data_IF_672949596379
#
_entry.id   IF_672949596379
#
_cell.length_a   1.000
_cell.length_b   1.000
_cell.length_c   1.000
_cell.angle_alpha   90.00
_cell.angle_beta   90.00
_cell.angle_gamma   90.00
#
_symmetry.space_group_name_H-M   'P 1'
#
loop_
_entity.id
_entity.type
_entity.pdbx_description
1 polymer ?
#
# COMPACT_ATOMS: atom_id res chain seq x y z
N UNK A 1 -4.30 3.12 -2.27
CA UNK A 1 -3.89 1.71 -2.98
C UNK A 1 -4.73 1.45 -4.47
N UNK A 2 -3.90 1.00 -4.93
CA UNK A 2 -5.04 0.31 -6.18
C UNK A 2 -4.54 -1.11 -6.43
N UNK A 3 -5.17 -2.18 -6.63
CA UNK A 3 -5.20 -3.48 -7.09
C UNK A 3 -6.37 -3.79 -8.27
N UNK A 4 -5.43 -4.75 -8.99
CA UNK A 4 -5.96 -5.27 -10.01
C UNK A 4 -5.85 -6.82 -10.06
N UNK A 5 -7.03 -7.15 -10.50
CA UNK A 5 -6.87 -8.87 -10.66
C UNK A 5 -6.71 -9.18 -11.82
N UNK A 6 -6.55 -10.70 -11.58
CA UNK A 6 -6.55 -11.01 -13.41
C UNK A 6 -7.54 -11.53 -13.99
N UNK A 7 -8.94 -11.24 -13.66
CA UNK A 7 -9.99 -10.85 -14.15
C UNK A 7 -10.32 -9.93 -14.42
N UNK A 8 -9.46 -8.43 -14.49
CA UNK A 8 -10.02 -7.66 -15.15
C UNK A 8 -10.57 -6.22 -14.00
N UNK A 9 -11.02 -7.09 -13.13
CA UNK A 9 -11.53 -6.25 -12.02
C UNK A 9 -10.35 -5.66 -11.52
N UNK A 10 -10.80 -4.27 -10.32
CA UNK A 10 -9.65 -3.53 -10.07
C UNK A 10 -10.71 -2.85 -8.44
N UNK A 11 -9.96 -2.70 -7.81
CA UNK A 11 -10.26 -1.60 -6.67
C UNK A 11 -9.38 -0.80 -6.47
N UNK A 12 -9.71 0.99 -6.55
CA UNK A 12 -8.53 1.52 -5.65
C UNK A 12 -9.25 1.80 -4.01
N UNK A 13 -8.54 2.25 -3.48
CA UNK A 13 -8.95 2.11 -1.94
C UNK A 13 -8.29 3.69 -1.21
N UNK A 14 -8.21 3.82 -0.16
CA UNK A 14 -7.82 4.98 0.68
C UNK A 14 -8.05 4.62 1.86
N UNK A 15 -6.45 4.63 2.61
CA UNK A 15 -6.10 4.44 3.78
C UNK A 15 -7.29 5.14 5.13
N UNK A 16 -8.05 4.11 6.12
CA UNK A 16 -8.46 5.22 6.67
C UNK A 16 -8.06 4.60 8.58
N UNK A 17 -6.96 3.64 8.73
CA UNK A 17 -6.40 3.46 9.78
C UNK A 17 -4.98 2.96 9.77
N UNK A 18 -4.17 2.69 10.28
CA UNK A 18 -2.94 2.06 10.62
C UNK A 18 -2.35 2.15 11.78
N UNK A 19 -1.24 1.02 11.74
CA UNK A 19 -0.58 0.94 12.81
C UNK A 19 0.85 0.70 12.63
N UNK A 20 1.51 0.95 13.12
CA UNK A 20 3.58 0.73 13.36
C UNK A 20 3.28 -1.19 12.73
N UNK A 21 4.23 -1.36 12.27
CA UNK A 21 4.49 -2.72 11.78
C UNK A 21 5.59 -2.99 13.23
N UNK A 22 5.39 -4.10 13.28
CA UNK A 22 6.13 -4.70 14.96
C UNK A 22 7.48 -4.69 14.20
N UNK A 23 7.76 -4.79 12.85
CA UNK A 23 9.36 -4.78 12.39
C UNK A 23 9.46 -2.66 12.33
N UNK A 24 10.80 -2.13 13.12
CA UNK A 24 10.89 -1.31 12.77
C UNK A 24 11.00 -0.06 11.60
N UNK A 25 11.96 -1.42 10.10
CA UNK A 25 12.53 -0.83 8.98
C UNK A 25 11.36 -1.16 8.10
N UNK A 26 9.72 -1.56 8.58
CA UNK A 26 8.81 -2.03 7.64
C UNK A 26 7.65 -1.16 7.84
N UNK A 27 6.83 -0.55 6.81
CA UNK A 27 6.02 0.15 6.79
C UNK A 27 4.65 0.06 6.95
N UNK A 28 3.76 1.19 7.89
CA UNK A 28 2.73 0.49 8.73
C UNK A 28 1.61 -0.59 8.46
N UNK A 29 0.95 -1.22 8.80
CA UNK A 29 0.20 -2.04 8.52
C UNK A 29 -0.98 -1.11 8.20
N UNK A 30 -2.04 -1.09 7.22
CA UNK A 30 -2.75 -0.46 7.24
C UNK A 30 -4.32 -1.01 7.04
N UNK A 31 -5.94 -0.26 7.27
CA UNK A 31 -6.89 -0.74 6.58
C UNK A 31 -7.14 0.40 5.79
N UNK A 32 -7.70 -0.13 4.75
CA UNK A 32 -8.05 0.61 3.49
C UNK A 32 -9.29 0.73 3.00
N UNK A 33 -10.10 1.53 3.13
CA UNK A 33 -11.71 1.58 2.64
C UNK A 33 -11.75 1.53 1.02
N UNK A 34 -12.61 0.77 0.44
CA UNK A 34 -12.20 0.64 -1.07
C UNK A 34 -13.45 1.99 -1.67
N UNK A 35 -12.74 2.92 -2.68
CA UNK A 35 -13.82 4.21 -2.83
C UNK A 35 -13.95 3.88 -4.48
N UNK A 36 -13.34 3.27 -5.13
CA UNK A 36 -14.32 3.00 -6.41
C UNK A 36 -13.78 1.61 -6.91
N UNK A 37 -14.87 0.95 -7.50
CA UNK A 37 -14.33 -0.25 -8.08
C UNK A 37 -14.70 -0.63 -9.96
N UNK A 38 -13.62 -1.56 -10.71
CA UNK A 38 -13.91 -1.36 -12.20
C UNK A 38 -13.61 -2.93 -12.90
N UNK A 39 -14.81 -3.60 -13.13
CA UNK A 39 -14.68 -4.75 -13.82
C UNK A 39 -15.98 -5.27 -12.82
N UNK A 40 -16.35 -6.90 -13.41
CA UNK A 40 -17.06 -7.61 -12.64
C UNK A 40 -16.67 -8.92 -11.85
N UNK A 41 -15.30 -8.53 -12.04
CA UNK A 41 -14.59 -10.15 -10.87
C UNK A 41 -14.36 -10.22 -9.64
N UNK A 42 -13.54 -10.68 -9.00
CA UNK A 42 -13.29 -11.00 -7.54
C UNK A 42 -13.20 -9.86 -6.48
N UNK A 43 -12.64 -8.46 -7.35
CA UNK A 43 -12.64 -7.33 -6.68
C UNK A 43 -13.93 -6.32 -6.46
N UNK A 44 -15.21 -7.19 -7.31
CA UNK A 44 -15.74 -5.76 -7.33
C UNK A 44 -16.91 -6.18 -5.99
N UNK A 45 -16.17 -7.07 -5.44
CA UNK A 45 -17.60 -6.86 -3.89
C UNK A 45 -16.59 -6.31 -2.29
N UNK A 46 -15.58 -5.90 -3.07
CA UNK A 46 -14.45 -5.84 -2.29
C UNK A 46 -14.42 -4.14 -1.16
N UNK A 47 -15.26 -4.04 -0.06
CA UNK A 47 -15.30 -2.87 0.80
C UNK A 47 -14.30 -2.13 1.34
N UNK A 48 -13.12 -3.64 1.75
CA UNK A 48 -12.38 -2.74 2.67
C UNK A 48 -11.12 -4.11 2.34
N UNK A 49 -9.43 -3.47 2.65
CA UNK A 49 -8.02 -4.30 2.54
C UNK A 49 -7.69 -4.40 3.63
N UNK A 50 -7.00 -4.95 4.51
CA UNK A 50 -5.99 -4.99 4.79
C UNK A 50 -5.08 -5.85 4.53
N UNK A 51 -3.81 -4.30 4.81
CA UNK A 51 -2.07 -4.28 4.61
C UNK A 51 -1.49 -5.26 5.81
N UNK A 52 -1.08 -6.37 6.22
CA UNK A 52 -0.69 -6.40 7.42
C UNK A 52 0.93 -7.89 7.29
N UNK A 53 1.48 -7.27 7.87
CA UNK A 53 3.00 -8.50 7.85
C UNK A 53 3.75 -7.89 6.84
N UNK A 54 3.92 -6.48 7.12
CA UNK A 54 4.86 -5.63 5.95
C UNK A 54 5.92 -6.10 6.49
N UNK A 55 7.23 -6.28 5.57
CA UNK A 55 8.43 -6.15 5.92
C UNK A 55 9.20 -5.12 4.57
N UNK A 56 10.04 -4.36 5.19
CA UNK A 56 10.84 -3.46 4.86
C UNK A 56 9.99 -1.81 4.13
N UNK A 57 10.76 -1.20 2.61
CA UNK A 57 9.52 0.06 2.39
C UNK A 57 9.34 0.94 3.16
N UNK A 58 10.20 1.18 4.23
CA UNK A 58 10.60 2.45 4.92
C UNK A 58 11.74 3.42 3.97
N UNK A 59 11.34 4.90 3.73
CA UNK A 59 12.37 5.75 2.97
C UNK A 59 13.79 4.89 3.63
N UNK A 60 14.97 5.26 2.78
CA UNK A 60 15.98 5.05 2.96
C UNK A 60 16.27 6.05 4.09
N UNK A 61 17.19 6.10 5.12
CA UNK A 61 17.69 7.25 5.75
C UNK A 61 18.44 8.04 4.80
N UNK A 62 17.89 9.79 5.58
CA UNK A 62 17.74 10.89 4.94
C UNK A 62 19.65 10.91 4.28
N UNK A 63 20.36 10.17 3.32
CA UNK A 63 21.75 10.40 2.91
C UNK A 63 21.90 12.17 3.08
N UNK A 64 23.06 12.42 3.85
CA UNK A 64 22.99 13.62 4.71
C UNK A 64 22.61 14.92 3.23
N UNK A 65 21.99 15.93 3.46
CA UNK A 65 21.88 16.91 2.23
C UNK A 65 23.10 17.86 2.77
N UNK A 66 24.24 17.43 2.14
CA UNK A 66 25.42 18.24 2.02
C UNK A 66 25.25 19.19 0.95
N UNK A 67 23.92 20.52 1.49
CA UNK A 67 23.89 21.63 0.68
C UNK A 67 25.49 22.34 -0.50
N UNK A 68 25.55 21.49 -1.11
CA UNK A 68 26.46 22.59 -2.23
C UNK A 68 26.33 21.56 -3.46
N UNK A 69 25.45 21.77 -4.05
CA UNK A 69 25.62 21.06 -5.54
C UNK A 69 23.91 21.32 -6.26
N UNK A 70 24.19 22.72 -6.83
CA UNK A 70 22.94 22.77 -7.98
C UNK A 70 22.18 21.48 -8.54
N UNK A 71 21.13 21.37 -8.39
CA UNK A 71 20.18 20.51 -9.36
C UNK A 71 20.03 18.71 -9.09
N UNK A 72 20.32 18.48 -7.90
CA UNK A 72 20.73 17.13 -7.66
C UNK A 72 19.13 16.78 -7.32
N UNK A 73 18.01 16.48 -8.25
CA UNK A 73 16.68 16.00 -8.18
C UNK A 73 17.03 14.65 -6.95
N UNK A 74 16.27 15.05 -5.82
CA UNK A 74 16.11 13.31 -5.13
C UNK A 74 15.73 12.52 -6.14
N UNK A 75 16.29 11.44 -6.65
CA UNK A 75 16.08 10.12 -7.44
C UNK A 75 15.15 9.73 -6.51
N UNK A 76 13.88 9.47 -7.18
CA UNK A 76 12.77 7.96 -7.03
C UNK A 76 13.45 7.12 -6.15
N UNK A 77 14.05 6.76 -4.83
CA UNK A 77 14.43 5.16 -4.42
C UNK A 77 13.31 4.74 -4.50
N UNK A 78 13.69 3.14 -5.06
CA UNK A 78 12.76 2.10 -5.22
C UNK A 78 13.11 1.44 -3.97
N UNK A 79 12.88 1.02 -2.94
CA UNK A 79 12.76 0.22 -1.99
C UNK A 79 11.86 -0.60 -1.65
N UNK A 80 12.34 -2.03 -1.67
CA UNK A 80 11.62 -3.57 -1.90
C UNK A 80 10.90 -3.51 -0.79
N UNK A 81 9.26 -3.93 -0.91
CA UNK A 81 8.84 -4.40 0.36
C UNK A 81 7.99 -5.29 -0.12
N UNK A 82 7.48 -6.38 1.15
CA UNK A 82 6.61 -7.17 1.40
C UNK A 82 5.53 -6.86 1.83
N UNK A 83 4.35 -7.23 1.43
CA UNK A 83 3.02 -7.64 3.21
C UNK A 83 1.67 -8.82 2.15
N UNK A 84 1.00 -9.32 3.46
CA UNK A 84 -0.23 -9.85 2.87
C UNK A 84 -0.74 -8.69 3.02
N UNK A 85 -2.22 -9.33 2.33
CA UNK A 85 -3.18 -8.39 1.88
C UNK A 85 -4.45 -9.69 1.89
N UNK A 86 -5.42 -8.63 2.90
CA UNK A 86 -6.73 -9.50 3.10
C UNK A 86 -7.82 -8.56 2.07
N UNK A 87 -8.65 -9.14 1.59
CA UNK A 87 -9.75 -8.63 1.19
C UNK A 87 -11.24 -9.00 1.52
N UNK A 88 -11.72 -7.89 2.16
CA UNK A 88 -13.28 -8.21 3.03
C UNK A 88 -14.25 -7.95 1.93
N UNK A 89 -15.42 -8.58 1.27
CA UNK A 89 -16.41 -8.36 1.29
C UNK A 89 -17.33 -8.24 2.14
N UNK A 90 -18.41 -7.99 2.25
CA UNK A 90 -20.20 -8.36 2.88
C UNK A 90 -20.33 -9.54 2.68
N UNK A 91 -20.45 -10.46 4.00
CA UNK A 91 -20.94 -11.90 4.04
C UNK A 91 -22.15 -12.34 3.17
N UNK A 92 -22.54 -13.17 2.04
CA UNK A 92 -23.78 -13.85 2.18
C UNK A 92 -24.65 -13.65 3.14
N UNK A 93 -26.01 -13.22 2.94
CA UNK A 93 -26.68 -13.59 4.08
C UNK A 93 -27.90 -14.64 3.94
#
# INVERSE_FOLDING_TARGET
MDAQGRDGSAVNGKATAHVDAPDRDSIPWLLIAATSHSGKGVLASVTSVQRINTHGGQPPAPSGCTSSGTGRKVREARVPYRADYYFYAPGAR
#
